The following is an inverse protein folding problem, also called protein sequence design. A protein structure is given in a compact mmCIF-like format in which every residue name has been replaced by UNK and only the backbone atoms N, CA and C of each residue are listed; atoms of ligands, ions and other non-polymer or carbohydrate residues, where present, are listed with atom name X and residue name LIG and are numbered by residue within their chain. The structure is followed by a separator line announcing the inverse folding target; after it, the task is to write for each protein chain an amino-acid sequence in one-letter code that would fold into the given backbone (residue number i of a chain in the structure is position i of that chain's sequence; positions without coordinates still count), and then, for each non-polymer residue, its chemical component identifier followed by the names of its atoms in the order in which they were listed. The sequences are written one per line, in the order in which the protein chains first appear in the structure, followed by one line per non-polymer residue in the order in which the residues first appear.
data_IF_388285972537
#
_entry.id   IF_388285972537
#
_cell.length_a   1.000
_cell.length_b   1.000
_cell.length_c   1.000
_cell.angle_alpha   90.00
_cell.angle_beta   90.00
_cell.angle_gamma   90.00
#
_symmetry.space_group_name_H-M   'P 1'
#
loop_
_entity.id
_entity.type
_entity.pdbx_description
1 polymer ?
#
# COMPACT_ATOMS: atom_id res chain seq x y z
N UNK A 1 -12.99 1.31 -2.36
CA UNK A 1 -12.27 2.30 -1.73
C UNK A 1 -10.66 2.26 -2.10
N UNK A 2 -9.61 3.48 -2.02
CA UNK A 2 -8.50 3.10 -2.25
C UNK A 2 -8.06 3.34 -1.00
N UNK A 3 -8.91 4.28 -0.21
CA UNK A 3 -8.32 4.62 1.00
C UNK A 3 -8.55 3.62 2.17
N UNK A 4 -9.56 3.13 2.28
CA UNK A 4 -9.80 1.60 2.93
C UNK A 4 -9.11 0.79 2.87
N UNK A 5 -8.41 0.24 1.14
CA UNK A 5 -7.66 -0.61 1.07
C UNK A 5 -6.13 -0.42 1.74
N UNK A 6 -5.76 0.82 1.31
CA UNK A 6 -4.48 0.96 1.83
C UNK A 6 -4.57 1.23 3.44
N UNK A 7 -5.59 1.70 4.02
CA UNK A 7 -5.78 1.49 5.36
C UNK A 7 -5.32 0.02 6.29
N UNK A 8 -6.47 -0.90 5.27
CA UNK A 8 -6.27 -2.45 5.60
C UNK A 8 -4.95 -2.98 5.41
N UNK A 9 -4.33 -2.72 4.56
CA UNK A 9 -2.59 -3.08 4.17
C UNK A 9 -1.89 -2.67 5.50
N UNK A 10 -2.23 -1.64 6.26
CA UNK A 10 -1.31 -0.70 7.21
C UNK A 10 -1.59 -1.82 8.38
N UNK A 11 -3.05 -1.18 8.86
CA UNK A 11 -3.48 -2.55 9.93
C UNK A 11 -3.13 -3.69 10.37
N UNK A 12 -3.34 -4.12 9.12
CA UNK A 12 -2.61 -5.44 9.05
C UNK A 12 -1.33 -6.13 9.10
N UNK A 13 -0.70 -5.02 9.18
CA UNK A 13 0.81 -5.13 9.48
C UNK A 13 1.22 -5.96 7.31
N UNK A 14 0.66 -5.58 6.67
CA UNK A 14 1.14 -6.32 5.32
C UNK A 14 0.69 -8.12 5.27
N UNK A 15 -0.21 -8.02 6.41
CA UNK A 15 -0.72 -9.22 6.02
C UNK A 15 -1.95 -9.82 5.02
N UNK A 16 -2.29 -8.36 4.78
CA UNK A 16 -2.62 -8.19 3.25
C UNK A 16 -2.10 -7.20 2.53
N UNK A 17 -1.70 -7.91 1.24
CA UNK A 17 -0.69 -6.90 0.45
C UNK A 17 -1.58 -6.34 -0.59
N UNK A 18 -0.68 -5.91 -1.60
CA UNK A 18 -1.41 -5.33 -2.90
C UNK A 18 -2.08 -6.16 -3.76
N UNK A 19 -1.76 -7.48 -3.50
CA UNK A 19 -1.68 -8.49 -4.65
C UNK A 19 -3.33 -9.37 -4.12
N UNK A 20 -3.54 -8.63 -2.93
CA UNK A 20 -5.06 -8.87 -2.48
C UNK A 20 -6.10 -7.86 -2.84
N UNK A 21 -5.33 -6.51 -3.33
CA UNK A 21 -6.30 -5.21 -3.88
C UNK A 21 -6.57 -5.65 -5.47
N UNK A 22 -8.24 -5.54 -5.21
CA UNK A 22 -8.24 -5.68 -6.93
C UNK A 22 -7.63 -4.52 -7.96
N UNK A 23 -7.32 -5.18 -8.76
CA UNK A 23 -6.10 -4.51 -10.05
C UNK A 23 -7.29 -2.99 -10.36
N UNK A 24 -8.00 -3.05 -10.16
CA UNK A 24 -8.71 -1.46 -10.30
C UNK A 24 -8.14 -0.54 -9.60
N UNK A 25 -7.94 -0.85 -8.29
CA UNK A 25 -7.66 -0.38 -7.17
C UNK A 25 -6.22 -0.25 -6.87
N UNK A 26 -4.95 -0.92 -7.44
CA UNK A 26 -4.16 -1.04 -6.39
C UNK A 26 -3.31 0.62 -6.96
N UNK A 27 -3.08 0.48 -8.20
CA UNK A 27 -2.13 2.50 -8.71
C UNK A 27 -3.12 3.18 -7.22
N UNK A 28 -4.08 3.25 -7.26
CA UNK A 28 -4.34 4.40 -6.41
C UNK A 28 -4.14 3.80 -4.51
N UNK A 29 -4.13 2.59 -4.79
CA UNK A 29 -3.30 2.33 -3.21
C UNK A 29 -2.11 2.75 -2.97
N UNK A 30 -1.45 2.14 -3.90
CA UNK A 30 0.15 2.13 -4.03
C UNK A 30 0.57 3.54 -3.74
N UNK A 31 -0.11 4.66 -4.44
CA UNK A 31 -0.18 6.06 -4.38
C UNK A 31 -0.10 6.27 -2.70
N UNK A 32 -1.03 5.73 -2.47
CA UNK A 32 -1.25 6.26 -1.25
C UNK A 32 -0.61 5.88 0.37
N UNK A 33 0.00 4.26 -0.14
CA UNK A 33 0.94 3.84 0.54
C UNK A 33 2.41 4.89 0.28
N UNK A 34 2.88 5.43 -0.68
CA UNK A 34 3.89 5.95 -1.23
C UNK A 34 4.01 7.19 -0.16
N UNK A 35 2.84 7.78 -0.24
CA UNK A 35 2.59 9.00 1.31
C UNK A 35 3.01 8.13 2.63
N UNK A 36 2.93 7.51 2.77
CA UNK A 36 3.47 6.95 3.76
C UNK A 36 5.36 5.94 3.70
N UNK A 37 5.62 6.27 2.75
CA UNK A 37 7.01 6.07 2.31
C UNK A 37 7.21 4.22 2.43
N UNK A 38 5.97 3.77 1.68
CA UNK A 38 5.84 2.38 1.71
C UNK A 38 5.42 1.99 0.37
N UNK A 39 5.65 0.27 0.08
CA UNK A 39 5.47 -0.25 -0.94
C UNK A 39 4.49 -0.97 -0.64
N UNK A 40 4.02 -1.67 -1.90
CA UNK A 40 2.72 -2.95 -1.42
C UNK A 40 3.31 -3.94 -0.60
N UNK A 41 3.77 -4.44 -0.30
CA UNK A 41 4.38 -5.52 0.84
C UNK A 41 4.91 -4.84 2.10
N UNK A 42 5.02 -3.08 2.52
CA UNK A 42 4.80 -3.41 3.72
C UNK A 42 6.67 -2.83 4.02
N UNK A 43 7.17 -2.89 2.71
CA UNK A 43 8.75 -2.28 2.79
C UNK A 43 9.01 -1.00 2.46
N UNK A 44 9.44 -0.44 3.15
CA UNK A 44 9.94 1.05 3.09
C UNK A 44 10.71 1.07 1.32
N UNK A 45 9.92 2.19 0.96
CA UNK A 45 10.22 2.44 -0.29
C UNK A 45 11.81 3.24 -0.72
N UNK A 46 12.60 3.19 -0.98
CA UNK A 46 13.99 3.47 -1.19
C UNK A 46 14.67 4.88 -1.06
N UNK A 47 15.12 5.10 0.01
CA UNK A 47 15.56 6.58 0.54
C UNK A 47 16.21 6.79 -0.72
N UNK A 48 15.96 7.45 -1.45
CA UNK A 48 17.40 8.02 -2.36
C UNK A 48 17.55 9.50 -1.56
N UNK A 49 19.25 9.11 -1.36
CA UNK A 49 19.32 10.34 -0.51
C UNK A 49 21.01 10.33 -1.10
#
# INVERSE_FOLDING_TARGET
MAKAWATRLIASDFAVTIDDVPAIRRQAVLALLAKEGLDGYGNKLAEVN
#
